data_IF_384178590675
#
_entry.id   IF_384178590675
#
_cell.length_a   1.000
_cell.length_b   1.000
_cell.length_c   1.000
_cell.angle_alpha   90.00
_cell.angle_beta   90.00
_cell.angle_gamma   90.00
#
_symmetry.space_group_name_H-M   'P 1'
#
loop_
_entity.id
_entity.type
_entity.pdbx_description
1 polymer ?
#
# COMPACT_ATOMS: atom_id res chain seq x y z
N UNK A 1 -15.92 -7.46 8.86
CA UNK A 1 -16.33 -7.72 7.11
C UNK A 1 -17.19 -8.60 6.66
N UNK A 2 -16.99 -9.53 6.83
CA UNK A 2 -17.38 -10.92 6.64
C UNK A 2 -19.04 -10.90 7.00
N UNK A 3 -18.93 -10.29 8.36
CA UNK A 3 -20.13 -10.26 8.90
C UNK A 3 -21.68 -8.90 7.73
N UNK A 4 -20.55 -7.87 7.60
CA UNK A 4 -21.08 -6.60 7.39
C UNK A 4 -21.74 -7.30 5.79
N UNK A 5 -20.81 -7.76 5.02
CA UNK A 5 -21.48 -8.46 3.76
C UNK A 5 -22.11 -9.94 4.03
N UNK A 6 -22.64 -10.49 4.84
CA UNK A 6 -23.53 -11.46 4.92
C UNK A 6 -25.03 -10.73 5.15
N UNK A 7 -24.75 -9.52 6.02
CA UNK A 7 -25.82 -9.19 6.04
C UNK A 7 -26.65 -7.92 4.74
N UNK A 8 -25.60 -7.51 4.11
CA UNK A 8 -25.84 -7.08 2.78
C UNK A 8 -26.38 -7.72 2.04
N UNK A 9 -25.65 -8.76 1.80
CA UNK A 9 -26.38 -9.73 1.03
C UNK A 9 -27.73 -10.45 1.36
N UNK A 10 -28.15 -11.26 2.88
CA UNK A 10 -29.13 -11.46 3.36
C UNK A 10 -30.45 -10.37 2.89
N UNK A 11 -30.33 -8.87 3.67
CA UNK A 11 -31.14 -8.02 3.19
C UNK A 11 -31.23 -7.96 2.23
N UNK A 12 -30.35 -8.13 1.05
CA UNK A 12 -31.05 -7.95 -0.47
C UNK A 12 -31.84 -9.03 -0.76
N UNK A 13 -31.35 -9.84 -0.57
CA UNK A 13 -32.41 -11.57 -0.66
C UNK A 13 -33.41 -11.48 -0.18
N UNK A 14 -33.56 -11.38 1.42
CA UNK A 14 -34.96 -11.11 1.99
C UNK A 14 -35.95 -9.88 0.96
N UNK A 15 -35.26 -8.80 1.02
CA UNK A 15 -36.05 -7.74 0.30
C UNK A 15 -36.78 -8.46 -0.93
N UNK A 16 -35.87 -8.98 -1.83
CA UNK A 16 -36.45 -9.44 -3.25
C UNK A 16 -37.58 -10.30 -2.82
N UNK A 17 -37.12 -11.61 -1.85
CA UNK A 17 -37.92 -12.48 -1.93
C UNK A 17 -39.82 -11.86 -1.40
N UNK A 18 -39.84 -11.13 -0.39
CA UNK A 18 -40.72 -10.46 -0.20
C UNK A 18 -41.28 -9.54 -1.14
N UNK A 19 -40.97 -9.10 -1.92
CA UNK A 19 -41.14 -7.57 -2.64
C UNK A 19 -41.26 -8.15 -4.38
N UNK A 20 -40.64 -9.54 -4.71
CA UNK A 20 -40.73 -9.86 -5.90
C UNK A 20 -39.74 -9.13 -7.37
N UNK A 21 -38.75 -8.77 -6.85
CA UNK A 21 -37.55 -8.80 -7.69
C UNK A 21 -36.61 -9.47 -7.75
N UNK A 22 -37.02 -10.14 -8.04
CA UNK A 22 -35.86 -12.13 -8.14
C UNK A 22 -35.27 -11.64 -9.31
N UNK A 23 -35.89 -11.38 -10.35
CA UNK A 23 -34.79 -11.50 -11.53
C UNK A 23 -33.42 -9.87 -11.50
N UNK A 24 -34.00 -9.24 -10.73
CA UNK A 24 -33.25 -8.00 -10.59
C UNK A 24 -32.13 -8.73 -9.54
N UNK A 25 -31.89 -9.47 -8.86
CA UNK A 25 -31.22 -9.78 -8.07
C UNK A 25 -30.17 -10.61 -8.77
N UNK A 26 -30.81 -11.40 -9.11
CA UNK A 26 -29.91 -12.76 -10.26
C UNK A 26 -29.21 -12.40 -11.55
N UNK A 27 -30.05 -11.33 -11.88
CA UNK A 27 -29.19 -10.96 -13.02
C UNK A 27 -27.97 -9.60 -12.41
N UNK A 28 -28.16 -9.46 -11.07
CA UNK A 28 -27.21 -7.98 -10.68
C UNK A 28 -26.07 -9.33 -10.17
N UNK A 29 -26.22 -9.78 -9.51
CA UNK A 29 -25.40 -11.29 -9.22
C UNK A 29 -24.47 -11.57 -10.35
N UNK A 30 -24.93 -11.88 -11.44
CA UNK A 30 -24.33 -12.76 -13.03
C UNK A 30 -23.46 -11.44 -13.46
N UNK A 31 -24.04 -10.07 -13.59
CA UNK A 31 -23.45 -8.88 -14.23
C UNK A 31 -22.12 -8.68 -12.60
N UNK A 32 -22.52 -8.48 -11.49
CA UNK A 32 -21.05 -8.34 -10.75
C UNK A 32 -20.20 -9.70 -10.78
N UNK A 33 -20.78 -10.75 -10.83
CA UNK A 33 -19.30 -11.85 -11.54
C UNK A 33 -18.66 -11.26 -12.68
N UNK A 34 -19.12 -11.10 -13.80
CA UNK A 34 -18.72 -10.46 -14.94
C UNK A 34 -17.74 -9.28 -14.72
N UNK A 35 -18.03 -8.48 -13.88
CA UNK A 35 -17.24 -7.23 -13.48
C UNK A 35 -16.69 -7.03 -12.70
N UNK A 36 -16.49 -8.24 -11.63
CA UNK A 36 -15.13 -8.74 -10.72
C UNK A 36 -14.34 -9.49 -11.46
N UNK A 37 -14.46 -10.33 -12.79
CA UNK A 37 -13.65 -11.09 -13.61
C UNK A 37 -12.95 -9.77 -14.19
N UNK A 38 -13.59 -8.80 -14.81
CA UNK A 38 -13.20 -7.94 -15.94
C UNK A 38 -12.02 -6.83 -14.87
N UNK A 39 -12.61 -6.47 -13.48
CA UNK A 39 -11.47 -5.85 -12.63
C UNK A 39 -10.02 -6.55 -12.75
N UNK A 40 -10.24 -7.85 -12.01
CA UNK A 40 -9.43 -8.86 -11.89
C UNK A 40 -8.38 -9.11 -12.51
N UNK A 41 -9.12 -9.22 -14.17
CA UNK A 41 -7.74 -9.04 -15.33
C UNK A 41 -6.67 -7.46 -15.60
N UNK A 42 -7.79 -6.94 -15.18
CA UNK A 42 -7.33 -5.50 -15.36
C UNK A 42 -6.17 -5.08 -14.06
N UNK A 43 -6.51 -5.69 -12.89
CA UNK A 43 -5.85 -5.18 -11.73
C UNK A 43 -4.06 -6.27 -12.43
N UNK A 44 -4.29 -7.69 -12.10
CA UNK A 44 -3.22 -8.49 -12.46
C UNK A 44 -2.43 -7.82 -13.42
N UNK A 45 -3.09 -7.69 -14.68
CA UNK A 45 -2.48 -7.24 -15.95
C UNK A 45 -1.60 -5.89 -15.62
N UNK A 46 -1.97 -5.56 -14.40
CA UNK A 46 -1.29 -4.17 -14.28
C UNK A 46 0.16 -4.44 -13.32
N UNK A 47 0.07 -5.16 -12.44
CA UNK A 47 0.38 -5.46 -11.45
C UNK A 47 1.77 -6.32 -11.96
N UNK A 48 1.45 -7.48 -13.16
CA UNK A 48 2.39 -7.69 -13.61
C UNK A 48 3.68 -7.04 -14.35
N UNK A 49 2.80 -5.99 -15.02
CA UNK A 49 3.61 -4.86 -15.89
C UNK A 49 4.34 -4.45 -14.87
N UNK A 50 3.66 -3.70 -13.87
CA UNK A 50 4.71 -2.74 -13.45
C UNK A 50 5.63 -3.35 -12.03
N UNK A 51 5.42 -4.69 -11.67
CA UNK A 51 6.29 -6.00 -11.02
C UNK A 51 7.45 -6.30 -12.14
N UNK A 52 7.48 -6.54 -13.46
CA UNK A 52 8.01 -6.56 -14.31
C UNK A 52 9.22 -5.29 -14.16
N UNK A 53 8.71 -4.53 -14.76
CA UNK A 53 9.28 -3.15 -15.14
C UNK A 53 10.27 -2.66 -13.52
N UNK A 54 9.94 -2.69 -12.52
CA UNK A 54 10.26 -2.62 -11.24
C UNK A 54 11.66 -3.42 -10.76
N UNK A 55 11.08 -4.99 -11.47
CA UNK A 55 12.33 -5.89 -11.36
C UNK A 55 13.45 -5.35 -12.60
N UNK A 56 13.19 -5.02 -13.32
CA UNK A 56 14.49 -4.16 -14.63
C UNK A 56 14.89 -3.10 -13.68
N UNK A 57 14.61 -2.07 -13.11
CA UNK A 57 15.06 -1.02 -12.55
C UNK A 57 15.86 -1.42 -11.29
N UNK A 58 15.16 -2.58 -10.48
CA UNK A 58 16.20 -2.45 -9.76
C UNK A 58 17.38 -3.60 -10.31
N UNK A 59 17.49 -4.43 -11.01
CA UNK A 59 18.54 -5.04 -11.99
C UNK A 59 19.40 -3.91 -12.69
N UNK A 60 18.61 -2.42 -13.00
CA UNK A 60 19.58 -1.55 -13.23
C UNK A 60 20.41 -0.61 -12.45
N UNK A 61 20.17 -0.83 -10.84
CA UNK A 61 20.57 -0.16 -9.90
C UNK A 61 19.86 0.92 -9.24
N UNK A 62 18.89 1.36 -10.50
CA UNK A 62 17.91 2.54 -9.90
C UNK A 62 17.08 2.64 -9.29
N UNK A 63 16.84 1.54 -8.86
CA UNK A 63 15.98 1.17 -7.35
C UNK A 63 16.98 1.82 -6.41
N UNK A 64 18.50 1.66 -6.47
CA UNK A 64 19.28 1.30 -5.10
C UNK A 64 19.93 2.87 -4.92
N UNK A 65 19.56 4.02 -6.24
CA UNK A 65 19.86 5.08 -6.02
C UNK A 65 18.62 5.93 -5.55
N UNK A 66 17.50 5.87 -5.62
CA UNK A 66 16.10 5.96 -5.24
C UNK A 66 16.19 6.10 -3.61
N UNK A 67 16.42 4.47 -3.31
CA UNK A 67 16.45 4.32 -2.04
C UNK A 67 17.34 5.06 -1.42
N UNK A 68 18.55 5.49 -1.80
CA UNK A 68 19.25 6.40 -0.96
C UNK A 68 18.85 7.71 -0.47
N UNK A 69 18.15 8.32 -1.80
CA UNK A 69 17.32 9.57 -1.11
C UNK A 69 16.32 9.21 -0.73
N UNK A 70 15.38 8.24 -0.74
CA UNK A 70 14.45 8.24 0.38
C UNK A 70 14.91 7.83 1.84
N UNK A 71 16.17 6.69 1.77
CA UNK A 71 16.72 6.79 3.05
C UNK A 71 17.03 7.60 3.95
N UNK A 72 17.72 8.58 4.35
CA UNK A 72 17.80 9.51 4.99
C UNK A 72 16.23 10.15 5.56
N UNK A 73 15.83 10.09 4.85
CA UNK A 73 13.90 10.84 5.27
C UNK A 73 13.47 9.40 6.07
N UNK A 74 13.28 7.74 5.86
CA UNK A 74 13.04 7.15 6.55
C UNK A 74 13.68 6.72 7.42
N UNK A 75 15.24 6.85 7.63
CA UNK A 75 15.79 6.62 8.37
C UNK A 75 15.51 7.30 9.81
N UNK A 76 14.98 8.61 9.72
CA UNK A 76 14.33 9.93 10.67
C UNK A 76 13.42 9.55 11.08
N UNK A 77 12.48 9.20 10.20
CA UNK A 77 10.95 8.41 10.21
C UNK A 77 10.98 7.46 11.59
N UNK A 78 11.45 6.34 11.41
CA UNK A 78 11.65 5.07 11.67
C UNK A 78 13.17 4.49 12.03
N UNK A 79 13.52 5.04 13.45
CA UNK A 79 14.98 5.08 13.55
C UNK A 79 15.63 3.63 14.24
N UNK A 80 14.95 3.15 14.72
CA UNK A 80 14.89 1.67 14.95
C UNK A 80 15.32 0.63 14.37
N UNK A 81 15.38 0.92 12.41
CA UNK A 81 15.53 0.43 12.03
C UNK A 81 16.47 0.72 11.38
N UNK A 82 17.78 -0.57 11.13
CA UNK A 82 18.76 -0.21 11.14
C UNK A 82 18.80 0.16 9.14
N UNK A 83 19.85 1.57 8.92
CA UNK A 83 19.63 1.91 7.51
C UNK A 83 19.88 0.86 6.45
N UNK A 84 20.81 0.13 6.48
CA UNK A 84 21.32 -1.23 5.87
C UNK A 84 20.62 -2.77 5.55
N UNK A 85 19.15 -2.63 6.50
CA UNK A 85 18.78 -3.66 6.69
C UNK A 85 17.60 -4.11 5.46
N UNK A 86 17.49 -5.17 5.23
CA UNK A 86 16.49 -5.75 4.49
C UNK A 86 15.89 -5.33 4.35
N UNK A 87 14.96 -5.19 5.58
CA UNK A 87 13.47 -4.28 6.19
C UNK A 87 13.80 -2.63 5.27
N UNK A 88 14.50 -1.96 6.15
CA UNK A 88 14.58 -0.64 5.36
C UNK A 88 14.71 -0.30 3.37
N UNK A 89 15.15 -1.91 3.18
CA UNK A 89 15.54 -1.52 1.83
C UNK A 89 13.46 -1.60 1.19
N UNK A 90 12.92 -2.82 1.85
CA UNK A 90 11.72 -3.31 1.48
C UNK A 90 10.79 -1.59 1.62
N UNK A 91 10.99 -1.57 2.72
CA UNK A 91 10.42 -0.18 2.80
C UNK A 91 10.50 1.00 2.13
N UNK A 92 11.48 1.38 1.97
CA UNK A 92 12.21 2.51 0.73
C UNK A 92 11.21 2.08 -0.65
N UNK A 93 11.70 0.79 -0.83
CA UNK A 93 10.70 0.07 -2.32
C UNK A 93 9.60 0.45 -2.40
N UNK A 94 8.80 0.11 -0.99
CA UNK A 94 6.91 0.50 -1.39
C UNK A 94 7.17 1.93 -1.02
N UNK A 95 7.70 3.18 -0.42
CA UNK A 95 7.41 4.25 -0.77
C UNK A 95 8.30 5.17 -2.23
N UNK A 96 8.85 4.23 -2.68
CA UNK A 96 9.16 5.01 -3.68
C UNK A 96 8.24 4.73 -4.77
N UNK A 97 7.70 3.51 -4.75
CA UNK A 97 6.22 2.96 -5.97
C UNK A 97 5.48 4.03 -5.53
N UNK A 98 4.97 3.93 -4.21
CA UNK A 98 4.04 4.73 -4.24
C UNK A 98 4.22 6.83 -4.82
N UNK A 99 5.48 6.98 -4.72
CA UNK A 99 6.22 8.34 -5.02
C UNK A 99 5.54 8.01 -6.51
N UNK A 100 6.36 7.10 -7.17
CA UNK A 100 6.26 7.00 -8.65
C UNK A 100 4.50 7.17 -9.12
N UNK A 101 3.83 6.58 -8.42
CA UNK A 101 2.49 6.35 -8.57
C UNK A 101 2.09 4.99 -9.13
N UNK A 102 3.16 4.15 -8.59
CA UNK A 102 3.01 2.31 -8.88
C UNK A 102 2.37 2.16 -7.69
N UNK A 103 1.23 2.97 -7.27
CA UNK A 103 0.32 1.77 -6.40
C UNK A 103 -0.02 0.49 -6.48
N UNK A 104 -0.09 -0.20 -7.73
CA UNK A 104 -0.55 -1.35 -7.42
C UNK A 104 0.52 -2.13 -7.70
N UNK A 105 2.63 -1.86 -7.57
CA UNK A 105 3.78 -2.48 -7.80
C UNK A 105 3.84 -2.22 -5.65
N UNK A 106 3.42 -1.16 -5.04
CA UNK A 106 3.61 -0.68 -3.87
C UNK A 106 3.20 -1.96 -2.91
N UNK A 107 2.03 -2.44 -3.27
CA UNK A 107 1.44 -3.69 -2.08
C UNK A 107 2.33 -4.67 -2.11
N UNK A 108 2.72 -5.63 -2.73
CA UNK A 108 3.71 -6.80 -2.49
C UNK A 108 4.94 -5.75 -1.86
N UNK A 109 5.28 -4.86 -1.87
CA UNK A 109 6.76 -4.57 -1.33
C UNK A 109 6.16 -4.13 0.05
N UNK A 110 5.15 -3.58 -0.35
CA UNK A 110 4.36 -2.81 1.41
C UNK A 110 4.09 -4.63 2.19
N UNK A 111 3.27 -5.13 1.59
CA UNK A 111 3.76 -6.96 2.86
C UNK A 111 5.04 -7.41 3.16
N UNK A 112 6.35 -7.23 2.23
CA UNK A 112 6.99 -8.02 2.42
C UNK A 112 8.12 -6.96 3.42
N UNK A 113 7.80 -5.16 3.15
CA UNK A 113 8.36 -4.49 4.38
C UNK A 113 7.83 -4.81 5.50
N UNK A 114 6.28 -5.52 5.64
CA UNK A 114 5.63 -5.12 6.87
C UNK A 114 6.08 -6.42 7.50
N UNK A 115 6.16 -7.61 7.09
CA UNK A 115 6.68 -8.66 7.67
C UNK A 115 8.18 -8.95 8.18
N UNK A 116 9.25 -7.65 7.97
CA UNK A 116 10.52 -7.84 8.08
C UNK A 116 10.49 -6.79 9.33
N UNK A 117 9.56 -5.79 8.96
CA UNK A 117 9.77 -4.80 10.37
C UNK A 117 8.94 -5.39 11.55
N UNK A 118 8.22 -6.38 11.42
CA UNK A 118 7.61 -6.65 12.20
C UNK A 118 8.44 -8.04 13.05
N UNK A 119 9.12 -9.01 12.05
CA UNK A 119 10.08 -9.65 12.10
C UNK A 119 10.87 -9.57 13.17
N UNK A 120 11.46 -8.03 12.57
CA UNK A 120 12.98 -7.61 13.56
C UNK A 120 12.29 -7.02 15.25
N UNK A 121 11.18 -6.88 15.34
CA UNK A 121 10.84 -6.61 16.91
C UNK A 121 10.66 -4.69 16.62
N UNK A 122 10.53 -4.51 15.87
CA UNK A 122 10.09 -2.98 15.66
C UNK A 122 9.22 -2.58 16.67
N UNK A 123 9.67 -1.22 16.81
CA UNK A 123 8.68 -0.51 17.85
C UNK A 123 7.10 -0.30 17.18
N UNK A 124 5.97 -0.13 17.86
CA UNK A 124 4.97 0.06 17.37
C UNK A 124 4.85 1.73 16.71
N UNK A 125 4.86 2.40 17.10
CA UNK A 125 6.03 3.38 16.21
C UNK A 125 6.27 3.47 14.98
N UNK A 126 7.09 2.55 14.92
CA UNK A 126 8.01 2.08 13.53
C UNK A 126 6.89 1.83 12.48
N UNK A 127 6.08 0.69 13.00
CA UNK A 127 4.96 -0.17 12.43
C UNK A 127 4.26 0.96 11.82
N UNK A 128 3.55 1.72 12.98
CA UNK A 128 2.30 3.16 12.78
C UNK A 128 2.93 3.76 11.68
N UNK A 129 4.17 4.40 11.92
CA UNK A 129 4.81 5.56 10.70
C UNK A 129 5.21 4.74 9.08
N UNK A 130 5.13 3.34 9.21
CA UNK A 130 5.48 2.66 7.92
C UNK A 130 3.88 2.69 6.90
N UNK A 131 3.12 2.48 8.15
CA UNK A 131 1.57 2.24 7.96
C UNK A 131 1.11 3.68 7.23
N UNK A 132 1.36 4.62 7.73
CA UNK A 132 1.01 6.08 7.79
C UNK A 132 1.27 6.71 6.34
N UNK A 133 2.94 6.30 6.02
CA UNK A 133 3.54 6.70 4.81
C UNK A 133 2.79 5.89 3.51
N UNK A 134 2.13 5.01 4.04
CA UNK A 134 1.68 4.07 2.40
C UNK A 134 -0.23 4.55 2.53
N UNK A 135 -0.40 4.60 3.75
CA UNK A 135 -1.57 5.41 3.80
C UNK A 135 -1.85 6.86 3.30
N UNK A 136 -0.77 7.79 3.54
CA UNK A 136 -0.91 9.15 3.10
C UNK A 136 -0.73 9.54 1.62
N UNK A 137 -0.12 8.16 1.36
CA UNK A 137 0.32 8.11 -0.22
C UNK A 137 0.38 9.23 -1.48
N UNK A 138 1.24 10.08 -0.40
CA UNK A 138 2.59 11.25 -1.48
C UNK A 138 2.59 10.37 -2.92
N UNK A 139 1.84 11.02 -3.91
CA UNK A 139 2.52 10.76 -5.30
C UNK A 139 2.62 12.10 -6.11
N UNK A 140 3.87 11.91 -6.57
CA UNK A 140 4.16 12.79 -7.22
C UNK A 140 3.78 13.44 -8.56
N UNK A 141 3.47 12.16 -9.18
CA UNK A 141 2.90 12.38 -10.75
C UNK A 141 1.18 11.08 -10.16
N UNK A 142 -0.20 11.74 -10.19
CA UNK A 142 -1.50 10.95 -9.77
C UNK A 142 -1.64 10.32 -11.21
N UNK A 143 -0.98 9.56 -11.82
CA UNK A 143 -1.41 8.74 -12.88
C UNK A 143 -3.03 8.01 -13.01
N UNK A 144 -3.30 7.82 -12.52
CA UNK A 144 -4.54 6.56 -12.38
C UNK A 144 -5.77 8.03 -12.36
N UNK A 145 -5.54 8.93 -11.66
CA UNK A 145 -6.49 10.14 -11.77
C UNK A 145 -6.24 11.34 -12.84
N UNK A 146 -5.42 11.29 -13.08
CA UNK A 146 -5.09 11.92 -15.01
C UNK A 146 -5.74 11.25 -15.96
N UNK A 147 -5.21 9.93 -15.87
CA UNK A 147 -6.28 8.66 -17.13
C UNK A 147 -7.18 9.09 -16.94
N UNK A 148 -7.99 8.61 -15.69
CA UNK A 148 -9.49 8.77 -15.49
C UNK A 148 -9.90 9.67 -15.95
N UNK A 149 -9.43 11.09 -16.08
CA UNK A 149 -9.81 12.70 -15.80
C UNK A 149 -10.05 12.90 -17.70
N UNK A 150 -8.81 12.23 -18.01
CA UNK A 150 -8.40 12.20 -19.33
C UNK A 150 -9.64 11.65 -20.22
N UNK A 151 -10.19 10.12 -19.73
CA UNK A 151 -11.11 9.37 -20.27
C UNK A 151 -12.43 9.83 -20.02
N UNK A 152 -12.48 11.09 -18.62
CA UNK A 152 -13.60 11.80 -18.77
C UNK A 152 -14.08 12.66 -19.63
N UNK A 153 -13.42 13.12 -20.65
CA UNK A 153 -13.04 14.83 -21.41
C UNK A 153 -12.51 15.57 -20.69
N UNK A 154 -11.86 15.68 -19.59
CA UNK A 154 -11.49 17.17 -18.82
C UNK A 154 -10.78 17.74 -19.88
N UNK A 155 -10.86 19.12 -19.92
CA UNK A 155 -10.11 20.07 -20.52
C UNK A 155 -8.55 20.66 -19.91
N UNK A 156 -8.36 20.17 -18.31
CA UNK A 156 -6.84 20.01 -18.20
C UNK A 156 -7.31 19.09 -16.82
N UNK A 157 -6.75 17.98 -17.64
CA UNK A 157 -6.39 16.59 -16.65
C UNK A 157 -4.92 16.03 -15.73
N UNK A 158 -4.00 17.68 -15.79
CA UNK A 158 -3.60 17.88 -14.79
C UNK A 158 -3.51 18.58 -13.69
N UNK A 159 -4.67 19.79 -13.81
CA UNK A 159 -4.60 20.39 -12.42
C UNK A 159 -5.50 20.28 -10.99
N UNK A 160 -5.28 18.29 -10.93
CA UNK A 160 -5.68 17.69 -9.69
C UNK A 160 -4.14 17.45 -9.59
N UNK A 161 -3.03 17.57 -9.75
CA UNK A 161 -1.88 16.92 -9.08
C UNK A 161 -1.74 18.07 -7.79
N UNK A 162 -1.66 19.37 -8.47
CA UNK A 162 -1.03 20.65 -6.99
C UNK A 162 -2.15 20.18 -5.37
N UNK A 163 -4.05 20.35 -5.86
CA UNK A 163 -4.61 19.85 -4.69
C UNK A 163 -4.33 18.60 -3.92
N UNK A 164 -4.13 17.49 -4.91
CA UNK A 164 -3.65 16.49 -4.24
C UNK A 164 -2.42 15.81 -3.95
N UNK A 165 -1.59 16.66 -3.81
CA UNK A 165 0.27 16.62 -3.49
C UNK A 165 -0.52 17.95 -2.36
N UNK A 166 -0.71 18.68 -2.26
CA UNK A 166 -1.07 19.60 -1.03
C UNK A 166 -1.54 18.16 0.46
N UNK A 167 -3.34 17.98 -0.23
CA UNK A 167 -3.66 17.15 0.70
C UNK A 167 -3.15 15.97 1.29
N UNK A 168 -2.38 15.44 0.45
CA UNK A 168 -1.58 14.30 1.26
C UNK A 168 -0.39 14.66 2.18
N UNK A 169 0.17 15.87 1.40
CA UNK A 169 1.26 16.60 2.36
C UNK A 169 0.37 16.52 3.90
N UNK A 170 -0.70 17.40 3.99
CA UNK A 170 -0.65 18.11 4.93
C UNK A 170 -1.58 16.66 5.99
N UNK A 171 -2.18 15.78 5.23
CA UNK A 171 -2.74 14.39 5.40
C UNK A 171 -0.94 13.66 6.61
N UNK A 172 -0.01 13.40 5.77
CA UNK A 172 1.42 12.93 6.08
C UNK A 172 1.58 13.67 7.63
N UNK A 173 1.75 15.13 7.39
CA UNK A 173 1.84 15.84 8.56
C UNK A 173 1.07 15.74 9.66
N UNK A 174 -0.56 15.89 9.62
CA UNK A 174 -1.09 15.97 10.63
C UNK A 174 -1.28 13.98 11.06
N UNK A 175 -0.70 13.23 10.20
CA UNK A 175 -0.41 11.57 10.78
C UNK A 175 0.55 11.27 11.96
N UNK A 176 1.50 12.17 11.18
CA UNK A 176 3.28 11.97 11.96
C UNK A 176 2.44 12.85 13.40
N UNK A 177 2.02 14.19 13.00
CA UNK A 177 1.98 14.59 14.49
C UNK A 177 1.12 13.86 15.48
N UNK A 178 0.38 13.01 15.12
CA UNK A 178 -0.47 12.11 15.64
C UNK A 178 0.41 10.97 15.79
N UNK A 179 0.72 10.59 15.32
CA UNK A 179 2.02 9.27 15.82
C UNK A 179 2.55 9.03 16.65
N UNK A 180 3.34 10.68 16.76
CA UNK A 180 4.46 11.14 18.00
C UNK A 180 3.64 11.36 19.02
N UNK A 181 2.39 12.31 19.22
CA UNK A 181 1.56 12.40 20.36
C UNK A 181 1.06 10.47 21.03
N UNK A 182 1.04 9.83 20.42
CA UNK A 182 0.27 8.68 20.65
C UNK A 182 1.48 7.85 20.81
N UNK A 183 2.46 7.35 20.13
CA UNK A 183 3.76 6.72 20.39
C UNK A 183 4.95 7.63 20.86
N UNK A 184 4.99 8.91 20.93
CA UNK A 184 6.60 9.30 21.46
C UNK A 184 7.33 8.68 22.26
N UNK A 185 6.38 8.21 23.38
CA UNK A 185 7.68 7.90 24.51
C UNK A 185 8.14 5.72 24.12
N UNK A 186 8.23 5.86 22.63
CA UNK A 186 8.82 4.40 22.28
C UNK A 186 9.73 4.43 21.39
N UNK A 187 10.47 5.47 21.49
CA UNK A 187 11.72 5.77 20.66
C UNK A 187 12.71 5.06 21.21
N UNK A 188 12.74 3.92 22.28
CA UNK A 188 13.92 3.17 23.27
C UNK A 188 13.66 1.42 23.12
N UNK A 189 13.42 1.01 21.97
CA UNK A 189 13.44 -0.50 22.42
C UNK A 189 12.58 -1.65 23.08
N UNK A 190 11.81 -1.39 23.35
CA UNK A 190 10.95 -2.16 24.41
C UNK A 190 9.84 -2.70 24.27
N UNK A 191 9.71 -3.10 23.29
CA UNK A 191 8.48 -4.39 23.64
C UNK A 191 9.32 -5.89 23.36
N UNK A 192 9.02 -6.71 24.96
CA UNK A 192 9.40 -7.53 25.02
C UNK A 192 8.88 -8.65 24.60
N UNK A 193 9.49 -9.47 23.73
CA UNK A 193 9.48 -11.39 23.88
C UNK A 193 8.88 -11.68 22.61
N UNK A 194 9.13 -11.10 21.18
CA UNK A 194 9.40 -12.00 20.07
C UNK A 194 11.11 -12.18 19.97
N UNK A 195 12.07 -12.54 20.58
CA UNK A 195 13.12 -13.05 20.11
C UNK A 195 13.38 -14.68 19.94
N UNK A 196 14.20 -15.10 18.99
CA UNK A 196 14.65 -16.13 18.48
C UNK A 196 14.19 -17.25 17.48
N UNK A 197 13.58 -16.65 16.03
CA UNK A 197 12.90 -17.94 15.21
C UNK A 197 13.45 -17.04 13.94
N UNK A 198 13.99 -15.85 13.66
CA UNK A 198 14.15 -15.63 12.28
C UNK A 198 15.14 -15.56 11.37
N UNK A 199 16.43 -16.21 12.27
CA UNK A 199 17.42 -16.34 11.79
C UNK A 199 17.95 -17.44 11.24
N UNK A 200 17.27 -18.32 10.95
CA UNK A 200 17.24 -19.59 10.30
C UNK A 200 16.83 -19.69 8.45
N UNK A 201 16.09 -19.03 8.14
CA UNK A 201 15.47 -19.05 6.66
C UNK A 201 16.62 -18.42 5.75
N UNK A 202 17.43 -17.63 6.32
CA UNK A 202 18.21 -16.63 5.36
C UNK A 202 19.36 -17.39 4.75
N UNK A 203 19.43 -18.51 4.67
CA UNK A 203 20.67 -19.41 4.20
C UNK A 203 19.65 -19.96 2.93
N UNK A 204 18.42 -20.00 2.12
CA UNK A 204 18.26 -20.16 1.36
C UNK A 204 17.77 -19.92 0.38
N UNK A 205 18.41 -19.23 -0.80
CA UNK A 205 18.49 -17.85 -1.64
C UNK A 205 17.68 -18.87 -3.02
N UNK A 206 16.29 -19.29 -2.88
CA UNK A 206 15.89 -19.69 -4.06
C UNK A 206 14.36 -20.30 -3.70
N UNK A 207 13.32 -18.79 -3.74
CA UNK A 207 12.31 -19.30 -4.53
C UNK A 207 11.19 -18.09 -4.56
N UNK A 208 10.84 -17.62 -5.97
CA UNK A 208 9.58 -16.47 -6.57
C UNK A 208 10.24 -15.10 -6.59
#
# INVERSE_FOLDING_TARGET
MEILLAVMCSGGLFYSVFFGDTDVIAEAAARSAGDAVSLWMTVAAAMMFWSGLMRVADKAGLVDKVCRGVRPVLGRLMPDVPRDSPAMRAAALNVTSNLLGLGNAALPFGISAMKRLTGSGCSRRTLAVFVLLNTASIQLIPMNIIMLRTSAGSTSPSDCVLPILVNSLAALICGLLMTMLLYGGERNGTVHGVGAAADSDSADGRSL
#
